data_IF_196959833460
#
_entry.id   IF_196959833460
#
_cell.length_a   1.000
_cell.length_b   1.000
_cell.length_c   1.000
_cell.angle_alpha   90.00
_cell.angle_beta   90.00
_cell.angle_gamma   90.00
#
_symmetry.space_group_name_H-M   'P 1'
#
loop_
_entity.id
_entity.type
_entity.pdbx_description
1 polymer ?
#
# COMPACT_ATOMS: atom_id res chain seq x y z
N UNK A 1 23.46 -25.02 0.74
CA UNK A 1 23.88 -24.12 0.59
C UNK A 1 24.49 -23.11 1.52
N UNK A 2 25.89 -23.93 2.30
CA UNK A 2 26.24 -23.28 3.53
C UNK A 2 26.40 -21.97 3.46
N UNK A 3 25.78 -20.92 4.49
CA UNK A 3 26.29 -19.75 4.80
C UNK A 3 27.93 -20.11 5.53
N UNK A 4 29.48 -19.95 4.79
CA UNK A 4 30.16 -20.23 5.77
C UNK A 4 30.21 -18.72 6.36
N UNK A 5 30.43 -19.17 7.61
CA UNK A 5 30.41 -18.03 8.78
C UNK A 5 31.41 -17.10 8.56
N UNK A 6 30.70 -16.14 7.75
CA UNK A 6 31.87 -14.62 7.94
C UNK A 6 32.51 -14.75 9.32
N UNK A 7 34.19 -14.90 9.08
CA UNK A 7 34.62 -14.90 10.09
C UNK A 7 34.66 -13.17 10.80
N UNK A 8 33.68 -12.76 11.34
CA UNK A 8 33.14 -11.82 11.38
C UNK A 8 33.83 -11.29 13.37
N UNK A 9 34.50 -12.55 13.90
CA UNK A 9 35.01 -12.66 14.89
C UNK A 9 36.60 -12.24 14.43
N UNK A 10 37.52 -12.66 13.16
CA UNK A 10 38.81 -12.56 13.14
C UNK A 10 38.94 -10.90 13.03
N UNK A 11 37.98 -10.03 12.96
CA UNK A 11 38.27 -8.84 12.22
C UNK A 11 39.12 -8.25 13.33
N UNK A 12 40.19 -7.16 13.49
CA UNK A 12 40.52 -6.67 14.05
C UNK A 12 39.57 -5.43 15.30
N UNK A 13 40.35 -4.93 16.52
CA UNK A 13 39.09 -3.81 16.73
C UNK A 13 38.99 -2.46 16.28
N UNK A 14 39.82 -2.50 15.00
CA UNK A 14 39.67 -0.82 14.70
C UNK A 14 38.16 -1.67 13.24
N UNK A 15 38.42 -2.57 12.45
CA UNK A 15 37.58 -3.51 11.57
C UNK A 15 35.73 -3.08 12.62
N UNK A 16 36.09 -3.79 13.23
CA UNK A 16 34.60 -4.19 14.12
C UNK A 16 34.24 -2.91 14.82
N UNK A 17 34.86 -1.39 15.11
CA UNK A 17 34.69 -0.21 15.47
C UNK A 17 34.28 0.49 14.26
N UNK A 18 34.77 0.06 12.96
CA UNK A 18 34.22 1.28 11.30
C UNK A 18 32.96 0.33 10.99
N UNK A 19 32.86 -0.96 11.14
CA UNK A 19 31.80 -1.68 11.44
C UNK A 19 30.76 -1.13 12.54
N UNK A 20 30.48 -0.93 13.45
CA UNK A 20 29.93 -0.74 14.37
C UNK A 20 29.16 1.42 13.91
N UNK A 21 30.23 2.09 13.42
CA UNK A 21 30.16 3.13 13.06
C UNK A 21 29.51 3.31 11.70
N UNK A 22 29.42 2.64 11.16
CA UNK A 22 28.81 2.33 9.62
C UNK A 22 27.48 1.77 9.63
N UNK A 23 27.09 0.82 10.90
CA UNK A 23 25.81 0.20 10.95
C UNK A 23 24.68 1.40 12.04
N UNK A 24 25.98 2.47 12.48
CA UNK A 24 24.84 3.81 13.67
C UNK A 24 24.56 4.27 12.21
N UNK A 25 25.59 5.06 11.46
CA UNK A 25 25.32 5.22 10.71
C UNK A 25 24.00 5.35 9.71
N UNK A 26 24.17 3.69 9.18
CA UNK A 26 23.12 3.09 8.26
C UNK A 26 21.85 3.25 8.56
N UNK A 27 21.50 3.02 9.99
CA UNK A 27 20.33 3.27 11.02
C UNK A 27 19.81 4.45 11.27
N UNK A 28 21.01 5.80 11.18
CA UNK A 28 20.39 7.04 11.36
C UNK A 28 19.85 7.20 10.05
N UNK A 29 20.28 7.03 9.19
CA UNK A 29 19.76 6.97 7.20
C UNK A 29 18.37 6.60 7.50
N UNK A 30 18.29 5.88 8.19
CA UNK A 30 17.04 4.84 7.74
C UNK A 30 16.04 5.76 8.50
N UNK A 31 16.47 6.00 10.14
CA UNK A 31 15.55 6.80 10.28
C UNK A 31 14.54 8.25 9.93
N UNK A 32 16.00 8.40 9.73
CA UNK A 32 15.35 10.57 8.55
C UNK A 32 14.63 9.74 7.03
N UNK A 33 15.37 8.68 6.68
CA UNK A 33 14.35 8.23 5.48
C UNK A 33 12.71 8.07 6.06
N UNK A 34 12.86 7.15 7.00
CA UNK A 34 11.24 6.89 7.52
C UNK A 34 10.60 8.67 7.69
N UNK A 35 11.13 9.26 8.73
CA UNK A 35 10.68 10.40 8.86
C UNK A 35 10.04 11.11 7.74
N UNK A 36 11.01 11.44 6.87
CA UNK A 36 10.69 12.20 5.67
C UNK A 36 9.57 11.11 4.91
N UNK A 37 9.78 10.07 4.48
CA UNK A 37 8.76 9.60 4.24
C UNK A 37 7.05 9.66 4.82
N UNK A 38 6.88 9.46 6.02
CA UNK A 38 6.27 10.13 7.16
C UNK A 38 5.34 11.36 6.76
N UNK A 39 6.68 12.49 5.74
CA UNK A 39 5.98 13.87 5.70
C UNK A 39 5.53 13.82 4.26
N UNK A 40 5.71 12.79 3.16
CA UNK A 40 5.67 13.11 1.75
C UNK A 40 4.46 12.06 1.84
N UNK A 41 4.31 10.93 2.79
CA UNK A 41 2.97 10.57 2.38
C UNK A 41 1.86 11.06 2.02
N UNK A 42 1.05 10.82 1.42
CA UNK A 42 -0.80 11.35 1.42
C UNK A 42 -0.81 10.67 2.31
N UNK A 43 -2.05 11.60 3.26
CA UNK A 43 -2.44 10.86 4.59
C UNK A 43 -3.55 10.19 3.63
N UNK A 44 -3.73 9.32 4.95
CA UNK A 44 -4.54 8.07 5.37
C UNK A 44 -5.78 8.40 4.64
N UNK A 45 -6.03 7.87 3.57
CA UNK A 45 -7.72 7.74 2.95
C UNK A 45 -8.81 7.29 4.06
N UNK A 46 -9.72 7.91 4.82
CA UNK A 46 -10.57 7.78 5.24
C UNK A 46 -11.32 6.39 4.30
N UNK A 47 -11.35 5.47 5.45
CA UNK A 47 -12.05 4.36 5.19
C UNK A 47 -13.02 4.73 4.60
N UNK A 48 -13.55 3.87 3.19
CA UNK A 48 -14.48 4.18 2.14
C UNK A 48 -15.67 3.37 2.63
N UNK A 49 -16.57 4.40 2.69
CA UNK A 49 -17.79 3.71 2.57
C UNK A 49 -18.14 2.21 2.17
N UNK A 50 -18.69 1.54 2.64
CA UNK A 50 -18.82 -0.19 1.96
C UNK A 50 -19.97 0.49 0.77
N UNK A 51 -19.76 0.00 -0.35
CA UNK A 51 -19.97 0.63 -1.58
C UNK A 51 -20.94 -1.05 -1.80
N UNK A 52 -22.37 -0.32 -1.41
CA UNK A 52 -23.52 -1.02 -1.97
C UNK A 52 -23.89 -0.68 -3.10
N UNK A 53 -23.60 -1.78 -3.55
CA UNK A 53 -24.26 -1.82 -5.14
C UNK A 53 -25.48 -2.16 -4.84
N UNK A 54 -26.44 -1.67 -5.23
CA UNK A 54 -28.10 -1.99 -5.88
C UNK A 54 -28.27 -1.94 -7.24
N UNK A 55 -28.50 -3.28 -7.42
CA UNK A 55 -29.30 -3.09 -8.64
C UNK A 55 -31.03 -3.44 -9.05
N UNK A 56 -31.56 -2.23 -9.67
CA UNK A 56 -32.76 -1.97 -9.27
C UNK A 56 -32.94 -2.79 -11.05
N UNK A 57 -34.16 -3.98 -10.83
CA UNK A 57 -34.80 -4.87 -11.58
C UNK A 57 -36.16 -4.42 -12.03
N UNK A 58 -36.59 -3.42 -11.42
CA UNK A 58 -38.23 -2.79 -11.40
C UNK A 58 -38.39 -2.59 -12.59
N UNK A 59 -39.43 -2.45 -13.54
CA UNK A 59 -39.74 -2.40 -14.58
C UNK A 59 -40.30 -0.71 -15.11
N UNK A 60 -39.42 -0.04 -14.18
CA UNK A 60 -39.57 1.32 -14.50
C UNK A 60 -38.01 2.07 -14.40
N UNK A 61 -37.06 1.16 -14.10
CA UNK A 61 -35.54 1.80 -13.99
C UNK A 61 -35.03 1.51 -15.32
N UNK A 62 -34.33 2.50 -15.97
CA UNK A 62 -33.61 2.37 -17.48
C UNK A 62 -32.64 1.09 -17.55
N UNK A 63 -33.19 -0.23 -18.58
CA UNK A 63 -32.52 -1.57 -18.44
C UNK A 63 -30.93 -1.01 -18.53
N UNK A 64 -30.50 -1.74 -18.00
CA UNK A 64 -28.94 -1.70 -17.47
C UNK A 64 -28.25 -0.40 -16.73
N UNK A 65 -29.03 0.44 -16.33
CA UNK A 65 -28.49 1.20 -15.44
C UNK A 65 -27.82 0.84 -14.25
N UNK A 66 -26.44 1.49 -13.70
CA UNK A 66 -25.92 1.08 -12.50
C UNK A 66 -26.00 2.38 -11.86
N UNK A 67 -26.15 1.69 -10.28
CA UNK A 67 -26.73 2.65 -9.47
C UNK A 67 -25.62 2.46 -8.05
N UNK A 68 -24.46 3.83 -7.59
CA UNK A 68 -23.95 3.70 -6.56
C UNK A 68 -24.67 4.79 -5.43
N UNK A 69 -25.09 4.16 -4.64
CA UNK A 69 -25.89 5.18 -3.03
C UNK A 69 -26.81 6.05 -4.03
N UNK A 70 -27.31 5.38 -4.66
CA UNK A 70 -28.70 6.09 -5.35
C UNK A 70 -28.15 7.12 -6.66
N UNK A 71 -26.77 7.05 -6.94
CA UNK A 71 -26.44 8.20 -8.27
C UNK A 71 -25.81 7.16 -9.03
N UNK A 72 -26.93 7.10 -10.48
CA UNK A 72 -26.54 6.54 -11.56
C UNK A 72 -25.34 7.02 -11.87
N UNK A 73 -24.36 5.64 -12.05
CA UNK A 73 -22.59 6.13 -12.37
C UNK A 73 -22.74 5.50 -13.24
N UNK A 74 -23.67 4.69 -14.77
CA UNK A 74 -23.42 4.16 -16.11
C UNK A 74 -24.13 3.45 -16.40
N UNK A 75 -23.96 2.68 -17.49
CA UNK A 75 -24.81 1.47 -17.45
C UNK A 75 -23.83 0.77 -18.34
N UNK A 76 -24.62 -0.62 -17.89
CA UNK A 76 -23.77 -2.40 -18.12
C UNK A 76 -24.20 -2.88 -19.78
N UNK A 77 -23.39 -2.55 -20.94
CA UNK A 77 -23.50 -2.64 -22.34
C UNK A 77 -23.55 -4.70 -22.23
N UNK A 78 -24.84 -4.66 -23.02
CA UNK A 78 -25.73 -5.96 -23.73
C UNK A 78 -26.59 -6.50 -22.80
N UNK A 79 -27.34 -5.79 -21.98
CA UNK A 79 -28.41 -5.92 -21.14
C UNK A 79 -29.75 -5.47 -22.13
N UNK A 80 -30.17 -7.05 -22.95
CA UNK A 80 -31.43 -6.39 -23.55
C UNK A 80 -32.35 -6.90 -23.12
N UNK A 81 -32.67 -7.49 -22.21
CA UNK A 81 -33.57 -7.71 -21.62
C UNK A 81 -33.71 -8.51 -20.78
N UNK A 82 -34.44 -8.15 -19.77
CA UNK A 82 -34.84 -9.56 -17.65
C UNK A 82 -35.87 -10.08 -18.19
#
# INVERSE_FOLDING_TARGET
MSIHELSLDAATPGERRARDLTAALLRLLSRALGLLAERVAPAPSAPAPELVLEYHADAGAPEGALYVNGQLVGHVLGVQRL
#
